data_IF_879141220253
#
_entry.id   IF_879141220253
#
_cell.length_a   1.000
_cell.length_b   1.000
_cell.length_c   1.000
_cell.angle_alpha   90.00
_cell.angle_beta   90.00
_cell.angle_gamma   90.00
#
_symmetry.space_group_name_H-M   'P 1'
#
loop_
_entity.id
_entity.type
_entity.pdbx_description
1 polymer ?
#
# COMPACT_ATOMS: atom_id res chain seq x y z
N UNK A 1 26.17 49.83 10.21
CA UNK A 1 24.49 49.49 10.13
C UNK A 1 24.52 47.94 9.40
N UNK A 2 23.36 47.06 10.11
CA UNK A 2 23.61 45.99 9.71
C UNK A 2 22.65 46.17 8.72
N UNK A 3 22.99 44.94 7.65
CA UNK A 3 22.11 44.96 6.44
C UNK A 3 20.69 44.24 6.69
N UNK A 4 19.81 45.26 6.20
CA UNK A 4 18.11 44.74 7.07
C UNK A 4 17.50 43.18 6.68
N UNK A 5 16.85 42.97 7.33
CA UNK A 5 16.65 41.38 7.16
C UNK A 5 16.14 41.14 6.25
N UNK A 6 15.22 42.61 5.50
CA UNK A 6 14.29 42.82 4.39
C UNK A 6 14.92 41.86 2.80
N UNK A 7 16.26 42.68 2.88
CA UNK A 7 16.91 42.24 1.66
C UNK A 7 17.42 40.34 1.76
N UNK A 8 17.83 39.51 2.84
CA UNK A 8 17.88 38.36 3.48
C UNK A 8 17.07 37.50 2.58
N UNK A 9 15.56 37.99 3.20
CA UNK A 9 14.30 37.52 2.96
C UNK A 9 13.76 37.70 1.23
N UNK A 10 13.83 38.52 0.86
CA UNK A 10 14.23 38.78 -0.27
C UNK A 10 14.47 37.78 -1.40
N UNK A 11 15.91 37.69 -0.56
CA UNK A 11 16.89 36.35 -1.63
C UNK A 11 16.85 35.16 -0.64
N UNK A 12 16.43 34.80 0.28
CA UNK A 12 15.65 33.94 0.30
C UNK A 12 14.32 33.29 -0.72
N UNK A 13 13.49 34.18 -0.27
CA UNK A 13 12.42 33.70 -1.10
C UNK A 13 12.92 33.61 -3.06
N UNK A 14 13.45 34.56 -3.77
CA UNK A 14 14.08 34.46 -5.23
C UNK A 14 14.90 33.29 -4.91
N UNK A 15 15.69 32.81 -4.02
CA UNK A 15 16.18 31.36 -4.47
C UNK A 15 15.24 29.91 -3.93
N UNK A 16 14.08 30.61 -3.33
CA UNK A 16 13.75 29.13 -3.36
C UNK A 16 12.50 28.87 -4.22
N UNK A 17 11.89 30.39 -4.83
CA UNK A 17 10.95 30.43 -6.06
C UNK A 17 11.16 30.35 -7.56
N UNK A 18 12.70 30.77 -7.93
CA UNK A 18 13.32 30.88 -8.98
C UNK A 18 14.51 29.95 -9.29
N UNK A 19 15.48 29.61 -8.16
CA UNK A 19 16.06 28.70 -8.68
C UNK A 19 16.14 27.80 -7.41
N UNK A 20 15.04 26.72 -7.37
CA UNK A 20 14.97 25.53 -6.59
C UNK A 20 16.10 24.74 -6.03
N UNK A 21 16.66 24.31 -5.06
CA UNK A 21 17.94 23.71 -4.94
C UNK A 21 17.52 22.01 -5.68
N UNK A 22 18.59 22.04 -6.03
CA UNK A 22 18.64 20.91 -7.04
C UNK A 22 18.34 19.82 -6.65
N UNK A 23 16.81 18.98 -7.68
CA UNK A 23 16.46 17.97 -7.10
C UNK A 23 17.26 17.05 -6.49
N UNK A 24 17.47 17.08 -5.38
CA UNK A 24 17.68 15.58 -4.45
C UNK A 24 17.02 14.62 -4.77
N UNK A 25 18.27 13.81 -5.74
CA UNK A 25 17.78 12.42 -6.37
C UNK A 25 17.53 11.77 -5.05
N UNK A 26 15.87 10.91 -5.28
CA UNK A 26 15.41 10.29 -4.61
C UNK A 26 16.77 9.43 -4.44
N UNK A 27 17.48 8.41 -5.18
CA UNK A 27 17.92 7.43 -5.03
C UNK A 27 18.90 7.84 -4.57
N UNK A 28 19.79 8.99 -4.52
CA UNK A 28 20.72 9.07 -3.93
C UNK A 28 20.92 9.36 -2.05
N UNK A 29 19.87 9.62 -1.92
CA UNK A 29 19.17 10.45 -0.78
C UNK A 29 19.12 8.51 -0.08
N UNK A 30 18.51 7.87 -0.64
CA UNK A 30 18.23 6.81 -0.38
C UNK A 30 19.58 5.65 0.06
N UNK A 31 20.56 5.71 -0.79
CA UNK A 31 21.97 5.34 -0.84
C UNK A 31 22.43 5.89 0.36
N UNK A 32 22.17 7.27 1.02
CA UNK A 32 22.99 7.43 2.13
C UNK A 32 22.61 7.13 3.24
N UNK A 33 21.24 6.95 3.53
CA UNK A 33 20.33 6.53 4.38
C UNK A 33 20.86 4.66 4.48
N UNK A 34 20.73 4.23 3.27
CA UNK A 34 21.48 2.75 3.27
C UNK A 34 23.13 2.64 3.87
N UNK A 35 23.73 3.82 3.64
CA UNK A 35 25.23 3.38 4.30
C UNK A 35 25.15 4.25 5.83
N UNK A 36 24.05 4.69 6.26
CA UNK A 36 24.08 5.06 7.81
C UNK A 36 23.07 4.03 8.15
N UNK A 37 22.84 2.49 7.60
CA UNK A 37 22.09 1.55 8.14
C UNK A 37 20.58 1.79 8.93
N UNK A 38 20.22 3.38 8.51
CA UNK A 38 18.41 3.84 8.98
C UNK A 38 17.52 3.29 7.96
N UNK A 39 17.14 1.75 8.59
CA UNK A 39 15.92 1.67 7.72
C UNK A 39 14.72 1.97 8.47
N UNK A 40 14.42 2.92 8.94
CA UNK A 40 13.10 3.54 9.28
C UNK A 40 12.32 4.05 7.86
N UNK A 41 10.82 3.81 8.37
CA UNK A 41 9.59 4.25 7.43
C UNK A 41 9.82 5.52 7.37
N UNK A 42 10.10 6.80 6.62
CA UNK A 42 9.84 8.25 6.30
C UNK A 42 8.85 8.20 5.41
N UNK A 43 8.55 9.76 5.40
CA UNK A 43 7.32 10.15 4.93
C UNK A 43 7.13 10.48 3.46
N UNK A 44 8.29 10.04 2.73
CA UNK A 44 8.62 9.95 1.24
C UNK A 44 7.78 8.55 0.54
N UNK A 45 7.90 7.31 1.03
CA UNK A 45 7.74 6.42 0.76
C UNK A 45 6.14 6.28 0.24
N UNK A 46 5.63 7.10 0.90
CA UNK A 46 4.01 6.76 1.04
C UNK A 46 3.67 8.18 -0.33
N UNK A 47 4.47 8.88 -1.19
CA UNK A 47 4.35 9.65 -2.23
C UNK A 47 5.04 9.32 -3.33
N UNK A 48 6.21 8.48 -2.97
CA UNK A 48 6.84 7.79 -4.56
C UNK A 48 6.31 6.20 -4.70
N UNK A 49 7.03 5.59 -5.84
CA UNK A 49 7.49 4.42 -6.05
C UNK A 49 8.99 4.42 -5.55
N UNK A 50 9.08 2.94 -5.34
CA UNK A 50 10.54 2.59 -5.27
C UNK A 50 10.98 2.96 -6.54
N UNK A 51 10.75 2.78 -8.06
CA UNK A 51 11.21 2.55 -9.18
C UNK A 51 11.49 3.99 -9.63
N UNK A 52 10.93 5.32 -8.50
CA UNK A 52 11.18 6.54 -9.02
C UNK A 52 12.30 7.49 -8.33
N UNK A 53 12.98 8.13 -9.47
CA UNK A 53 14.07 8.85 -9.44
C UNK A 53 14.12 10.47 -8.73
N UNK A 54 12.88 10.66 -8.34
CA UNK A 54 12.62 12.60 -8.83
C UNK A 54 11.77 12.41 -7.88
N UNK A 55 12.04 13.51 -6.68
CA UNK A 55 10.81 14.23 -5.84
C UNK A 55 9.65 14.63 -5.78
N UNK A 56 8.95 13.90 -7.05
CA UNK A 56 7.50 14.82 -7.22
C UNK A 56 6.72 13.84 -7.08
N UNK A 57 5.14 13.78 -7.13
CA UNK A 57 4.18 12.89 -7.50
C UNK A 57 4.50 12.32 -8.41
N UNK A 58 4.39 11.58 -8.90
CA UNK A 58 4.21 11.06 -10.21
C UNK A 58 2.63 10.20 -10.14
N UNK A 59 2.16 11.20 -11.20
CA UNK A 59 1.14 10.84 -12.25
C UNK A 59 0.53 9.20 -12.54
N UNK A 60 1.59 8.58 -12.88
CA UNK A 60 1.78 7.40 -12.94
C UNK A 60 1.62 6.57 -11.64
N UNK A 61 2.12 6.89 -10.64
CA UNK A 61 2.10 6.23 -9.03
C UNK A 61 0.39 6.82 -8.79
N UNK A 62 0.12 7.92 -9.14
CA UNK A 62 -1.01 8.63 -8.52
C UNK A 62 -2.23 7.64 -9.44
N UNK A 63 -2.31 7.23 -10.52
CA UNK A 63 -3.10 6.41 -11.42
C UNK A 63 -2.71 5.09 -10.85
N UNK A 64 -1.99 4.58 -10.60
CA UNK A 64 -2.21 3.03 -10.20
C UNK A 64 -2.23 2.93 -8.85
N UNK A 65 -2.21 4.02 -7.84
CA UNK A 65 -2.89 3.82 -6.91
C UNK A 65 -4.67 3.67 -6.62
N UNK A 66 -4.97 4.36 -7.76
CA UNK A 66 -6.18 4.33 -7.98
C UNK A 66 -6.92 3.15 -8.52
N UNK A 67 -5.97 3.05 -9.73
CA UNK A 67 -6.63 1.46 -10.13
C UNK A 67 -6.62 0.18 -9.23
N UNK A 68 -5.13 0.00 -8.64
CA UNK A 68 -5.25 -0.79 -7.74
C UNK A 68 -6.20 -1.40 -6.50
N UNK A 69 -6.75 0.26 -6.17
CA UNK A 69 -8.39 0.61 -5.50
C UNK A 69 -9.42 -0.01 -5.77
N UNK A 70 -9.86 0.23 -7.52
CA UNK A 70 -10.57 0.18 -7.84
C UNK A 70 -10.62 -1.62 -8.05
N UNK A 71 -9.71 -2.49 -8.38
CA UNK A 71 -9.24 -3.57 -9.07
C UNK A 71 -9.71 -4.63 -7.72
N UNK A 72 -9.42 -3.96 -6.18
CA UNK A 72 -10.01 -4.32 -5.07
C UNK A 72 -10.87 -4.13 -4.93
N UNK A 73 -11.69 -3.14 -4.78
CA UNK A 73 -13.34 -2.93 -5.28
C UNK A 73 -14.29 -4.10 -6.19
N UNK A 74 -13.28 -3.87 -6.79
CA UNK A 74 -14.27 -4.88 -7.90
C UNK A 74 -14.28 -6.61 -7.49
N UNK A 75 -13.11 -7.17 -7.21
CA UNK A 75 -13.22 -8.21 -6.31
C UNK A 75 -13.74 -8.71 -5.19
N UNK A 76 -13.84 -7.44 -4.04
CA UNK A 76 -14.62 -7.33 -2.97
C UNK A 76 -16.47 -7.75 -3.55
N UNK A 77 -16.56 -7.05 -5.03
CA UNK A 77 -17.91 -7.22 -5.36
C UNK A 77 -18.14 -8.18 -6.25
N UNK A 78 -16.96 -9.10 -7.31
CA UNK A 78 -17.06 -10.32 -7.58
C UNK A 78 -17.77 -11.40 -6.85
N UNK A 79 -16.78 -10.66 -5.59
CA UNK A 79 -16.58 -12.53 -4.59
C UNK A 79 -17.81 -12.70 -3.70
N UNK A 80 -18.16 -10.91 -3.46
CA UNK A 80 -19.95 -11.14 -2.61
C UNK A 80 -21.05 -11.24 -3.20
N UNK A 81 -21.45 -10.69 -4.71
CA UNK A 81 -21.79 -11.18 -5.72
C UNK A 81 -21.80 -12.48 -6.22
N UNK A 82 -21.00 -12.84 -5.98
CA UNK A 82 -20.49 -14.35 -6.98
C UNK A 82 -21.04 -15.30 -8.02
N UNK A 83 -21.23 -14.67 -8.86
CA UNK A 83 -22.12 -14.50 -9.96
C UNK A 83 -21.84 -16.01 -10.68
N UNK A 84 -21.26 -16.77 -9.97
CA UNK A 84 -21.07 -18.51 -10.68
C UNK A 84 -22.22 -19.37 -9.96
N UNK A 85 -22.31 -18.93 -8.82
CA UNK A 85 -23.17 -19.58 -8.50
C UNK A 85 -24.98 -18.73 -8.17
N UNK A 86 -26.02 -19.00 -8.62
CA UNK A 86 -27.37 -18.73 -8.71
C UNK A 86 -27.66 -18.73 -7.61
N UNK A 87 -27.74 -19.66 -6.68
CA UNK A 87 -28.88 -19.94 -5.89
C UNK A 87 -28.34 -19.56 -4.00
N UNK A 88 -28.40 -18.42 -3.84
CA UNK A 88 -27.73 -17.89 -2.54
C UNK A 88 -28.98 -18.22 -1.61
N UNK A 89 -28.99 -18.23 -0.49
CA UNK A 89 -29.83 -17.83 0.92
C UNK A 89 -29.14 -17.08 1.48
N UNK A 90 -30.35 -16.21 2.28
CA UNK A 90 -29.68 -15.13 3.21
C UNK A 90 -28.63 -15.71 4.60
N UNK A 91 -28.00 -16.40 4.30
CA UNK A 91 -27.10 -17.45 5.35
C UNK A 91 -26.05 -17.48 4.67
N UNK A 92 -25.95 -17.06 3.10
CA UNK A 92 -24.66 -17.31 2.70
C UNK A 92 -24.06 -16.17 2.77
N UNK A 93 -24.95 -14.79 2.36
CA UNK A 93 -24.21 -13.96 2.60
C UNK A 93 -24.36 -12.76 4.04
N UNK A 94 -24.83 -13.71 5.19
CA UNK A 94 -24.30 -13.46 6.53
C UNK A 94 -22.77 -14.58 6.75
N UNK A 95 -22.53 -15.65 6.09
CA UNK A 95 -21.34 -15.75 6.44
C UNK A 95 -20.37 -15.11 5.52
N UNK A 96 -20.72 -14.68 4.36
CA UNK A 96 -19.72 -13.92 3.82
C UNK A 96 -18.14 -13.26 4.30
N UNK A 97 -19.24 -12.03 5.51
CA UNK A 97 -17.40 -11.12 6.26
C UNK A 97 -16.97 -12.45 7.23
N UNK A 98 -17.49 -13.21 7.16
CA UNK A 98 -16.72 -14.52 8.48
C UNK A 98 -15.46 -15.46 7.73
N UNK A 99 -15.84 -15.48 5.97
CA UNK A 99 -14.86 -16.21 5.40
C UNK A 99 -13.13 -15.72 5.57
N UNK A 100 -12.27 -15.88 5.88
CA UNK A 100 -10.56 -15.69 6.06
C UNK A 100 -10.24 -15.03 4.31
N UNK A 101 -10.66 -15.73 3.75
CA UNK A 101 -10.78 -15.23 2.37
C UNK A 101 -11.33 -13.46 1.74
N UNK A 102 -12.38 -13.07 2.13
CA UNK A 102 -12.99 -12.21 2.22
C UNK A 102 -12.85 -11.16 3.20
N UNK A 103 -12.34 -11.23 4.42
CA UNK A 103 -11.56 -10.73 5.15
C UNK A 103 -10.71 -9.86 4.57
N UNK A 104 -9.80 -10.99 4.48
CA UNK A 104 -7.97 -10.33 3.52
C UNK A 104 -8.84 -9.54 2.68
N UNK A 105 -9.53 -9.87 2.00
CA UNK A 105 -9.89 -8.96 0.61
C UNK A 105 -10.17 -7.80 1.34
N UNK A 106 -11.02 -7.70 1.66
CA UNK A 106 -12.02 -6.46 2.62
C UNK A 106 -10.76 -5.56 3.33
N UNK A 107 -9.83 -6.76 3.56
CA UNK A 107 -8.69 -5.55 4.75
C UNK A 107 -7.58 -5.09 3.27
N UNK A 108 -7.54 -5.63 2.16
CA UNK A 108 -6.49 -5.17 0.87
C UNK A 108 -7.34 -4.16 0.48
N UNK A 109 -8.35 -4.43 0.53
CA UNK A 109 -9.60 -3.07 -0.02
C UNK A 109 -9.59 -1.19 0.54
N UNK A 110 -9.60 -1.90 2.06
CA UNK A 110 -9.34 -1.14 3.06
C UNK A 110 -8.15 -0.25 2.82
N UNK A 111 -6.85 -1.06 2.78
CA UNK A 111 -5.25 -0.33 2.72
C UNK A 111 -4.94 0.35 1.25
N UNK A 112 -5.77 -0.34 0.27
CA UNK A 112 -5.82 0.43 -0.98
C UNK A 112 -6.46 1.50 -0.89
N UNK A 113 -6.97 2.13 -0.59
CA UNK A 113 -8.15 2.71 -0.35
C UNK A 113 -7.70 4.25 0.29
N UNK A 114 -6.96 3.57 1.86
CA UNK A 114 -6.01 4.54 2.69
C UNK A 114 -4.75 4.88 1.49
N UNK A 115 -4.14 3.88 0.89
CA UNK A 115 -3.23 4.59 0.04
C UNK A 115 -3.58 5.60 -0.81
N UNK A 116 -4.59 5.47 -1.52
CA UNK A 116 -5.35 6.41 -2.89
C UNK A 116 -5.73 7.38 -1.88
N UNK A 117 -6.14 7.61 -0.78
CA UNK A 117 -6.27 8.67 0.22
C UNK A 117 -4.93 9.33 0.66
N UNK A 118 -3.79 8.93 0.83
CA UNK A 118 -2.88 9.24 1.17
C UNK A 118 -2.23 10.34 0.02
N UNK A 119 -2.26 9.42 -1.12
CA UNK A 119 -1.40 10.38 -2.67
C UNK A 119 -2.61 11.07 -3.15
N UNK A 120 -3.70 11.42 -2.96
CA UNK A 120 -4.55 12.26 -3.00
C UNK A 120 -4.66 13.02 -2.28
N UNK A 121 -4.48 13.64 -1.07
CA UNK A 121 -4.03 14.05 0.09
C UNK A 121 -2.91 14.93 -0.43
N UNK A 122 -1.55 13.73 -0.70
CA UNK A 122 -0.55 14.75 -1.30
C UNK A 122 -0.84 15.48 -2.37
N UNK A 123 -1.06 14.93 -3.42
CA UNK A 123 -1.36 15.82 -4.74
C UNK A 123 -1.76 17.18 -3.72
N UNK A 124 -3.40 17.31 -3.53
CA UNK A 124 -3.53 18.25 -2.97
C UNK A 124 -2.65 19.43 -2.21
N UNK A 125 -1.50 18.76 -1.81
CA UNK A 125 -0.62 19.72 -0.81
C UNK A 125 0.32 20.19 -1.56
N UNK A 126 0.57 19.37 -2.42
CA UNK A 126 2.39 19.67 -2.95
C UNK A 126 1.64 19.89 -4.11
N UNK A 127 1.37 18.97 -5.14
CA UNK A 127 0.71 19.49 -6.37
C UNK A 127 1.43 18.39 -7.18
N UNK A 128 1.16 17.71 -8.85
CA UNK A 128 2.02 16.65 -9.58
C UNK A 128 3.95 17.53 -9.69
N UNK A 129 3.68 18.79 -9.46
CA UNK A 129 5.39 19.71 -9.94
C UNK A 129 6.09 20.03 -9.07
N UNK A 130 5.97 19.95 -7.66
CA UNK A 130 6.47 20.74 -6.76
C UNK A 130 7.20 19.10 -5.89
N UNK A 131 7.92 19.71 -5.34
CA UNK A 131 9.05 18.51 -4.85
C UNK A 131 7.77 18.24 -3.23
N UNK A 132 7.72 16.93 -2.64
CA UNK A 132 7.54 16.98 -1.73
C UNK A 132 8.56 16.78 -0.32
N UNK A 133 8.52 16.89 0.33
CA UNK A 133 9.60 16.55 1.72
C UNK A 133 10.15 15.42 1.67
N UNK A 134 11.23 15.18 2.36
CA UNK A 134 11.43 14.11 2.42
C UNK A 134 11.82 13.32 3.57
N UNK A 135 12.78 14.31 4.85
CA UNK A 135 12.90 14.17 6.25
C UNK A 135 11.80 14.44 7.10
N UNK A 136 10.78 14.07 6.70
CA UNK A 136 9.00 14.69 7.65
C UNK A 136 8.92 12.68 8.18
N UNK A 137 8.32 12.99 9.48
CA UNK A 137 8.12 12.51 10.35
C UNK A 137 7.11 11.56 9.59
N UNK A 138 7.07 10.43 10.30
CA UNK A 138 5.40 9.29 9.34
C UNK A 138 4.61 10.07 10.14
N UNK A 139 3.19 10.59 9.75
CA UNK A 139 2.06 10.79 10.15
C UNK A 139 1.25 9.73 10.53
N UNK A 140 0.31 9.87 11.42
CA UNK A 140 -0.23 8.88 11.86
C UNK A 140 -1.04 7.88 11.13
N UNK A 141 -1.70 8.94 10.01
CA UNK A 141 -2.49 7.85 8.62
C UNK A 141 -1.60 7.28 7.99
N UNK A 142 -0.25 7.74 7.54
CA UNK A 142 0.78 6.75 6.93
C UNK A 142 1.47 5.70 8.03
N UNK A 143 1.22 5.92 8.91
CA UNK A 143 1.36 4.58 9.88
C UNK A 143 0.16 3.34 10.13
N UNK A 144 -0.27 3.73 10.34
CA UNK A 144 -1.74 3.00 9.79
C UNK A 144 -2.05 2.40 8.94
N UNK A 145 -1.61 3.16 7.74
CA UNK A 145 -1.47 2.38 6.39
C UNK A 145 -0.67 1.53 6.29
N UNK A 146 0.88 1.78 6.41
CA UNK A 146 2.02 1.12 6.39
C UNK A 146 1.66 -0.16 7.21
N UNK A 147 1.16 0.06 8.53
CA UNK A 147 1.01 -1.08 9.30
C UNK A 147 -0.50 -1.90 8.64
N UNK A 148 -1.44 -1.70 8.34
CA UNK A 148 -2.75 -2.51 7.33
C UNK A 148 -2.03 -3.23 5.90
N UNK A 149 -0.83 -2.14 5.44
CA UNK A 149 -0.51 -2.90 4.17
C UNK A 149 0.61 -4.23 4.64
N UNK A 150 1.20 -3.86 6.24
CA UNK A 150 1.99 -5.12 6.26
C UNK A 150 1.04 -6.34 6.60
N UNK A 151 0.03 -6.40 7.47
CA UNK A 151 -1.17 -7.82 7.69
C UNK A 151 -1.83 -7.79 6.19
N UNK A 152 -1.98 -6.55 5.21
CA UNK A 152 -2.76 -7.12 4.11
C UNK A 152 -1.96 -8.41 3.27
N UNK A 153 -0.30 -7.83 2.87
CA UNK A 153 0.41 -8.99 2.52
C UNK A 153 0.44 -10.12 3.25
N UNK A 154 0.80 -10.60 4.49
CA UNK A 154 0.81 -11.58 5.48
C UNK A 154 -0.18 -12.07 4.99
N UNK A 155 -1.65 -11.85 5.38
CA UNK A 155 -3.01 -12.50 5.16
C UNK A 155 -2.93 -12.94 3.79
N UNK A 156 -3.19 -12.01 2.88
CA UNK A 156 -3.45 -12.72 1.64
C UNK A 156 -2.26 -14.01 1.19
N UNK A 157 -0.39 -14.06 1.68
CA UNK A 157 0.04 -15.00 1.42
C UNK A 157 -0.18 -16.04 2.17
N UNK A 158 -0.45 -15.94 3.37
CA UNK A 158 -0.39 -16.94 4.08
C UNK A 158 -1.46 -17.91 4.07
N UNK A 159 -3.22 -16.86 3.39
CA UNK A 159 -4.04 -17.78 3.12
C UNK A 159 -4.05 -18.70 1.96
N UNK A 160 -3.31 -17.92 1.14
CA UNK A 160 -2.77 -18.89 -0.38
C UNK A 160 -2.26 -19.97 0.03
N UNK A 161 -0.86 -19.18 0.77
CA UNK A 161 -0.18 -21.39 0.68
C UNK A 161 -0.96 -22.10 1.42
N UNK A 162 -1.77 -21.76 2.92
CA UNK A 162 -2.66 -22.94 3.66
C UNK A 162 -3.78 -23.53 2.44
N UNK A 163 -4.65 -22.37 1.91
CA UNK A 163 -5.54 -23.48 1.42
C UNK A 163 -4.63 -24.02 0.09
N UNK A 164 -3.23 -23.65 -0.69
CA UNK A 164 -3.10 -24.68 -1.58
C UNK A 164 -2.40 -25.78 -1.28
N UNK A 165 -1.66 -25.45 -0.10
CA UNK A 165 -0.58 -26.61 0.46
C UNK A 165 -0.74 -27.19 1.41
N UNK A 166 -2.01 -27.08 2.13
CA UNK A 166 -2.71 -27.51 3.24
C UNK A 166 -4.40 -28.00 3.26
N UNK A 167 -5.16 -27.37 2.48
CA UNK A 167 -6.71 -27.47 2.45
C UNK A 167 -7.00 -28.44 1.01
N UNK A 168 -6.57 -27.84 0.29
CA UNK A 168 -6.79 -28.39 -1.50
C UNK A 168 -6.39 -29.81 -1.34
N UNK A 169 -4.94 -30.28 -1.22
CA UNK A 169 -4.71 -31.57 -1.34
C UNK A 169 -5.38 -32.35 -0.50
N UNK A 170 -6.27 -32.04 1.02
CA UNK A 170 -7.32 -32.92 1.59
C UNK A 170 -8.57 -32.51 1.13
N UNK A 171 -8.67 -31.67 0.94
CA UNK A 171 -10.19 -31.41 0.42
C UNK A 171 -10.35 -30.56 -1.42
N UNK A 172 -9.74 -31.32 -2.01
CA UNK A 172 -10.19 -30.47 -3.77
C UNK A 172 -11.44 -29.81 -3.93
N UNK A 173 -10.73 -28.37 -3.77
CA UNK A 173 -12.33 -27.76 -4.38
C UNK A 173 -12.08 -27.37 -5.78
N UNK A 174 -12.98 -27.05 -5.81
CA UNK A 174 -13.59 -26.36 -7.38
C UNK A 174 -12.70 -25.27 -7.63
N UNK A 175 -11.65 -25.00 -9.01
CA UNK A 175 -11.30 -24.23 -9.44
C UNK A 175 -12.48 -22.75 -10.26
N UNK A 176 -13.16 -22.06 -9.09
CA UNK A 176 -13.85 -21.17 -9.80
C UNK A 176 -13.61 -19.85 -9.27
N UNK A 177 -13.92 -19.06 -9.76
CA UNK A 177 -13.55 -17.53 -10.15
C UNK A 177 -13.46 -16.70 -8.45
N UNK A 178 -14.71 -17.45 -7.83
CA UNK A 178 -13.89 -16.78 -6.35
C UNK A 178 -12.80 -17.23 -5.61
N UNK A 179 -12.52 -18.58 -5.94
CA UNK A 179 -10.98 -19.11 -5.15
C UNK A 179 -10.18 -18.75 -6.10
N UNK A 180 -10.09 -18.05 -7.21
CA UNK A 180 -9.06 -17.30 -7.79
C UNK A 180 -9.10 -15.98 -7.47
N UNK A 181 -10.13 -15.28 -7.40
CA UNK A 181 -9.83 -14.10 -6.75
C UNK A 181 -9.42 -13.99 -5.33
N UNK A 182 -10.16 -14.71 -4.39
CA UNK A 182 -10.04 -14.83 -2.92
C UNK A 182 -8.28 -15.40 -2.57
N UNK A 183 -7.47 -16.25 -3.76
CA UNK A 183 -6.45 -16.70 -3.25
C UNK A 183 -5.26 -16.29 -4.23
N UNK A 184 -5.42 -16.60 -5.73
CA UNK A 184 -4.25 -15.93 -6.53
C UNK A 184 -4.13 -14.39 -6.67
N UNK A 185 -5.30 -13.66 -7.34
CA UNK A 185 -5.67 -12.45 -7.26
C UNK A 185 -5.30 -11.59 -6.19
N UNK A 186 -5.78 -11.82 -5.35
CA UNK A 186 -5.37 -11.62 -3.84
C UNK A 186 -3.81 -10.94 -3.62
N UNK A 187 -3.23 -12.10 -3.43
CA UNK A 187 -1.75 -12.30 -3.27
C UNK A 187 -1.09 -11.11 -4.34
N UNK A 188 -1.33 -11.99 -5.82
CA UNK A 188 -0.99 -10.23 -6.97
C UNK A 188 -0.88 -9.23 -6.07
N UNK A 189 -1.99 -8.80 -5.76
CA UNK A 189 -2.23 -7.12 -5.38
C UNK A 189 -1.35 -6.82 -4.09
N UNK A 190 -1.19 -7.77 -3.09
CA UNK A 190 -0.44 -7.53 -2.04
C UNK A 190 0.53 -7.65 -2.47
N UNK A 191 1.15 -8.24 -3.70
CA UNK A 191 2.97 -8.25 -3.43
C UNK A 191 3.22 -7.09 -4.53
N UNK A 192 2.26 -7.19 -5.34
CA UNK A 192 2.68 -5.81 -6.19
C UNK A 192 2.94 -4.57 -5.34
N UNK A 193 1.80 -4.32 -4.50
CA UNK A 193 1.77 -3.18 -3.60
C UNK A 193 3.30 -3.00 -3.45
N UNK A 194 3.38 -4.06 -2.64
CA UNK A 194 4.81 -4.43 -1.79
C UNK A 194 5.77 -3.87 -2.54
N UNK A 195 5.78 -4.33 -3.72
CA UNK A 195 7.08 -4.22 -4.63
C UNK A 195 7.06 -2.68 -5.15
N UNK A 196 5.95 -2.07 -5.79
CA UNK A 196 6.15 -0.82 -6.07
C UNK A 196 6.00 0.23 -5.02
N UNK A 197 5.87 0.10 -3.97
CA UNK A 197 6.00 0.94 -2.87
C UNK A 197 7.27 0.98 -1.96
N UNK A 198 7.67 -0.51 -1.82
CA UNK A 198 8.97 -0.83 -0.84
C UNK A 198 8.78 -0.07 0.07
N UNK A 199 7.92 -0.33 0.68
CA UNK A 199 7.48 0.43 2.08
C UNK A 199 8.60 -1.16 3.60
N UNK A 200 9.41 -0.11 3.93
CA UNK A 200 10.44 -1.41 5.15
C UNK A 200 9.69 -1.91 5.98
N UNK A 201 10.20 -3.78 6.10
CA UNK A 201 9.71 -4.33 7.29
C UNK A 201 9.09 -5.11 7.22
N UNK A 202 8.76 -6.26 7.99
CA UNK A 202 7.72 -7.37 8.18
C UNK A 202 7.95 -7.72 9.52
N UNK A 203 8.24 -6.65 10.90
CA UNK A 203 9.04 -7.64 11.86
C UNK A 203 7.87 -8.40 13.14
N UNK A 204 6.58 -7.77 12.42
CA UNK A 204 5.28 -8.97 13.19
C UNK A 204 5.10 -10.08 12.71
N UNK A 205 5.85 -10.54 11.36
CA UNK A 205 5.17 -11.91 10.46
C UNK A 205 4.71 -12.67 10.95
N UNK A 206 5.24 -12.80 11.92
CA UNK A 206 4.70 -14.40 12.84
C UNK A 206 3.75 -14.64 13.57
N UNK A 207 2.81 -13.18 13.92
CA UNK A 207 1.46 -13.03 14.84
C UNK A 207 0.45 -13.48 13.63
N UNK A 208 0.81 -12.56 12.34
CA UNK A 208 -0.60 -13.01 11.40
C UNK A 208 -0.23 -14.67 10.68
N UNK A 209 0.90 -15.41 10.35
CA UNK A 209 0.93 -16.28 10.01
C UNK A 209 0.55 -17.59 11.42
N UNK A 210 0.88 -16.76 12.28
CA UNK A 210 0.05 -17.90 13.49
C UNK A 210 -1.27 -18.00 13.50
N UNK A 211 -1.81 -16.77 13.37
CA UNK A 211 -3.88 -16.48 13.70
C UNK A 211 -3.70 -17.20 12.26
N UNK A 212 -3.06 -17.10 11.43
CA UNK A 212 -4.03 -17.87 10.10
C UNK A 212 -4.10 -19.67 10.73
N UNK A 213 -3.11 -19.98 10.93
CA UNK A 213 -3.10 -21.78 11.28
C UNK A 213 -3.57 -22.08 12.10
N UNK A 214 -3.77 -20.98 13.17
CA UNK A 214 -4.75 -21.50 14.26
C UNK A 214 -6.57 -21.12 13.77
N UNK A 215 -6.65 -20.41 12.71
CA UNK A 215 -7.92 -20.76 12.28
C UNK A 215 -8.29 -21.58 11.46
N UNK A 216 -7.43 -22.66 10.78
CA UNK A 216 -7.62 -23.44 9.83
C UNK A 216 -7.69 -24.59 10.65
N UNK A 217 -7.01 -25.08 12.26
CA UNK A 217 -6.78 -25.99 13.24
C UNK A 217 -8.40 -25.89 13.99
#
# INVERSE_FOLDING_TARGET
>A
MPPSITKSLATLFERFVFNPPPLVDLQSFERTIKKHGDYSCRSHHFYSSTFQKRIHISKLYFAYRWTICFLCLLSCVLTSTDPTHTHKTVNWYLKYPIYITNISLMLGFAQTLMGAVIITKGVKIYGFQSAFPVDKDVKRLQLIYWKMQQCSILSAVSISITFWLVINPKRPQTVDLSNIIGHAVNSVYALSDWLITGLPNFTDIWIYVVYTMAYFL
#
